data_IF_085437680759
#
_entry.id   IF_085437680759
#
_cell.length_a   1.000
_cell.length_b   1.000
_cell.length_c   1.000
_cell.angle_alpha   90.00
_cell.angle_beta   90.00
_cell.angle_gamma   90.00
#
_symmetry.space_group_name_H-M   'P 1'
#
loop_
_entity.id
_entity.type
_entity.pdbx_description
1 polymer ?
#
# COMPACT_ATOMS: atom_id res chain seq x y z
N UNK A 1 8.25 -2.01 23.31
CA UNK A 1 7.34 -2.58 24.16
C UNK A 1 7.50 -3.05 24.97
N UNK A 2 8.81 -2.95 25.83
CA UNK A 2 9.46 -2.61 26.88
C UNK A 2 9.15 -1.18 27.74
N UNK A 3 9.69 -0.47 26.73
CA UNK A 3 9.74 1.30 27.35
C UNK A 3 8.51 1.56 27.53
N UNK A 4 7.10 1.05 27.03
CA UNK A 4 5.80 1.82 26.86
C UNK A 4 4.80 0.79 28.41
N UNK A 5 5.68 -0.63 28.70
CA UNK A 5 4.63 -1.11 29.61
C UNK A 5 5.15 -0.47 31.13
N UNK A 6 6.79 0.15 31.22
CA UNK A 6 6.65 1.07 32.31
C UNK A 6 6.05 2.24 32.58
N UNK A 7 5.76 2.71 31.45
CA UNK A 7 4.64 4.08 31.44
C UNK A 7 3.49 3.89 31.99
N UNK A 8 2.52 2.35 31.42
CA UNK A 8 1.16 1.97 32.30
C UNK A 8 1.29 1.46 33.40
N UNK A 9 2.43 1.21 34.33
CA UNK A 9 3.06 0.62 35.38
C UNK A 9 3.08 1.81 36.48
N UNK A 10 2.86 2.75 35.62
CA UNK A 10 4.08 4.14 36.72
C UNK A 10 2.43 4.95 36.70
N UNK A 11 1.39 5.08 36.38
CA UNK A 11 0.15 5.95 36.63
C UNK A 11 -0.87 4.70 37.07
N UNK A 12 -0.84 5.28 38.38
CA UNK A 12 -2.39 4.41 39.20
C UNK A 12 -3.81 4.81 38.29
N UNK A 13 -3.72 4.53 36.89
CA UNK A 13 -5.09 4.94 36.51
C UNK A 13 -5.69 3.63 35.19
N UNK A 14 -7.52 3.89 35.40
CA UNK A 14 -7.98 2.96 34.43
C UNK A 14 -6.80 3.49 32.48
N UNK A 15 -6.76 2.01 32.39
CA UNK A 15 -5.96 1.69 30.87
C UNK A 15 -6.83 1.47 30.06
N UNK A 16 -7.15 2.49 28.41
CA UNK A 16 -7.85 1.94 27.67
C UNK A 16 -7.22 2.20 26.36
N UNK A 17 -7.05 0.85 25.71
CA UNK A 17 -6.67 0.62 24.03
C UNK A 17 -7.56 0.34 23.50
N UNK A 18 -7.46 0.91 22.41
CA UNK A 18 -8.02 0.84 20.96
C UNK A 18 -7.27 0.17 19.72
N UNK A 19 -7.46 -1.22 19.61
CA UNK A 19 -6.71 -1.60 18.30
C UNK A 19 -7.72 -1.79 17.09
N UNK A 20 -7.26 -1.95 15.49
CA UNK A 20 -8.25 -2.63 14.68
C UNK A 20 -7.00 -4.12 14.82
N UNK A 21 -5.87 -3.99 14.85
CA UNK A 21 -5.27 -5.20 14.65
C UNK A 21 -4.13 -5.58 16.28
N UNK A 22 -4.71 -5.70 17.18
CA UNK A 22 -4.22 -6.25 18.00
C UNK A 22 -3.02 -7.57 17.64
N UNK A 23 -1.65 -7.44 18.18
CA UNK A 23 -0.67 -8.60 17.89
C UNK A 23 -0.83 -9.92 19.50
N UNK A 24 -0.10 -11.15 18.97
CA UNK A 24 -0.05 -11.95 19.74
C UNK A 24 1.49 -12.56 19.31
N UNK A 25 2.19 -11.88 19.92
CA UNK A 25 3.34 -11.89 19.71
C UNK A 25 4.68 -12.60 21.33
N UNK A 26 5.36 -13.97 21.34
CA UNK A 26 5.66 -13.84 22.53
C UNK A 26 6.37 -12.73 23.41
N UNK A 27 7.35 -11.62 22.30
CA UNK A 27 7.58 -10.58 22.76
C UNK A 27 7.15 -9.13 22.52
N UNK A 28 5.10 -9.60 22.27
CA UNK A 28 4.52 -8.31 22.25
C UNK A 28 3.01 -8.59 21.89
N UNK A 29 2.95 -9.22 22.75
CA UNK A 29 0.97 -9.43 23.22
C UNK A 29 0.50 -7.93 23.41
N UNK A 30 -0.59 -7.58 22.56
CA UNK A 30 -1.14 -6.45 23.05
C UNK A 30 -2.74 -6.83 24.49
N UNK A 31 -2.77 -8.44 24.26
CA UNK A 31 -3.64 -8.64 25.30
C UNK A 31 -2.96 -8.66 26.75
N UNK A 32 -1.72 -8.93 27.24
CA UNK A 32 -1.27 -9.23 28.00
C UNK A 32 -0.90 -7.79 28.70
N UNK A 33 -0.77 -6.46 27.44
CA UNK A 33 -0.67 -5.41 28.08
C UNK A 33 -1.46 -4.61 29.11
N UNK A 34 -2.56 -4.99 27.89
CA UNK A 34 -4.18 -4.30 28.88
C UNK A 34 -4.69 -5.09 29.77
N UNK A 35 -4.24 -6.46 30.31
CA UNK A 35 -4.34 -7.44 31.23
C UNK A 35 -6.05 -7.88 30.81
N UNK A 36 -5.58 -8.80 29.79
CA UNK A 36 -7.34 -8.81 28.96
C UNK A 36 -6.69 -10.79 29.53
N UNK A 37 -7.77 -11.29 30.48
CA UNK A 37 -7.23 -12.62 30.73
C UNK A 37 -7.79 -13.19 29.67
N UNK A 38 -7.61 -14.47 29.19
CA UNK A 38 -7.47 -15.54 27.93
C UNK A 38 -7.62 -15.13 26.37
N UNK A 39 -6.78 -13.57 26.51
CA UNK A 39 -6.86 -12.59 25.30
C UNK A 39 -8.19 -12.45 24.88
N UNK A 40 -9.24 -12.42 25.67
CA UNK A 40 -10.59 -11.71 25.43
C UNK A 40 -10.43 -10.25 25.68
N UNK A 41 -10.30 -9.34 24.48
CA UNK A 41 -10.42 -7.98 25.00
C UNK A 41 -12.17 -7.65 25.27
N UNK A 42 -11.70 -6.48 26.21
CA UNK A 42 -13.86 -5.39 26.41
C UNK A 42 -14.86 -5.83 25.30
N UNK A 43 -14.18 -5.32 24.38
CA UNK A 43 -15.36 -5.17 23.34
C UNK A 43 -14.56 -5.67 21.96
N UNK A 44 -15.03 -6.32 21.24
CA UNK A 44 -14.46 -6.80 20.24
C UNK A 44 -15.28 -6.75 18.88
N UNK A 45 -14.97 -5.81 18.06
CA UNK A 45 -15.44 -5.62 16.88
C UNK A 45 -14.86 -6.13 15.46
N UNK A 46 -15.27 -7.43 15.18
CA UNK A 46 -14.12 -7.99 13.54
C UNK A 46 -14.62 -7.05 12.49
N UNK A 47 -13.44 -7.32 11.46
CA UNK A 47 -13.88 -6.94 10.45
C UNK A 47 -15.51 -7.77 9.52
N UNK A 48 -15.36 -8.52 9.69
CA UNK A 48 -16.35 -9.34 9.64
C UNK A 48 -17.86 -9.47 9.95
N UNK A 49 -17.77 -9.00 11.05
CA UNK A 49 -18.71 -8.40 11.93
C UNK A 49 -18.97 -6.67 11.13
N UNK A 50 -18.34 -5.71 10.64
CA UNK A 50 -18.55 -4.24 10.13
C UNK A 50 -19.10 -4.76 9.01
N UNK A 51 -18.85 -5.82 8.03
CA UNK A 51 -19.33 -5.87 6.45
C UNK A 51 -20.71 -6.34 6.47
N UNK A 52 -20.74 -7.05 7.62
CA UNK A 52 -22.03 -7.90 7.73
C UNK A 52 -23.10 -7.05 8.58
N UNK A 53 -23.16 -6.20 9.28
CA UNK A 53 -23.81 -5.39 10.52
C UNK A 53 -24.62 -4.77 9.07
N UNK A 54 -25.87 -4.31 9.52
CA UNK A 54 -27.11 -4.08 9.10
C UNK A 54 -27.39 -2.39 9.84
N UNK A 55 -27.20 -1.17 9.29
CA UNK A 55 -26.06 -0.99 7.90
C UNK A 55 -24.56 -1.30 8.38
N UNK A 56 -24.21 -1.78 7.27
CA UNK A 56 -23.23 -2.21 6.94
C UNK A 56 -22.01 -0.88 7.44
N UNK A 57 -20.68 -1.28 8.24
CA UNK A 57 -19.63 -0.28 8.34
C UNK A 57 -18.10 -0.52 7.26
N UNK A 58 -18.20 -1.25 6.95
CA UNK A 58 -17.31 -1.02 5.85
C UNK A 58 -17.71 -1.94 4.73
N UNK A 59 -16.89 -2.15 3.76
CA UNK A 59 -17.49 -2.76 2.73
C UNK A 59 -16.17 -4.12 2.14
N UNK A 60 -16.99 -4.93 1.73
CA UNK A 60 -16.04 -6.00 1.31
C UNK A 60 -15.00 -5.69 -0.16
N UNK A 61 -13.64 -6.13 0.11
CA UNK A 61 -12.56 -6.29 -0.81
C UNK A 61 -12.75 -6.99 -1.98
N UNK A 62 -12.10 -7.49 -2.83
CA UNK A 62 -11.50 -8.32 -3.93
C UNK A 62 -9.77 -8.07 -4.24
N UNK A 63 -9.47 -9.21 -4.31
CA UNK A 63 -7.74 -9.52 -4.61
C UNK A 63 -7.93 -10.13 -5.88
N UNK A 64 -6.79 -9.10 -6.44
CA UNK A 64 -6.73 -9.36 -7.96
C UNK A 64 -5.44 -9.63 -8.02
N UNK A 65 -4.46 -10.60 -8.01
CA UNK A 65 -3.36 -11.17 -8.30
C UNK A 65 -2.53 -11.28 -9.51
N UNK A 66 -1.55 -9.88 -9.74
CA UNK A 66 -0.83 -10.19 -11.43
C UNK A 66 0.07 -10.36 -10.91
N UNK A 67 0.77 -11.68 -11.88
CA UNK A 67 2.18 -12.20 -11.79
C UNK A 67 2.89 -12.38 -13.14
N UNK A 68 3.66 -11.53 -13.05
CA UNK A 68 4.43 -11.20 -14.67
C UNK A 68 5.57 -12.80 -14.60
N UNK A 69 6.08 -13.26 -15.66
CA UNK A 69 6.57 -14.48 -15.77
C UNK A 69 7.91 -13.77 -14.86
N UNK A 70 8.21 -12.70 -15.23
CA UNK A 70 9.83 -12.38 -14.48
C UNK A 70 9.98 -12.39 -12.62
N UNK A 71 8.96 -12.20 -12.07
CA UNK A 71 8.82 -12.16 -10.78
C UNK A 71 8.58 -13.81 -10.69
N UNK A 72 7.99 -14.73 -11.36
CA UNK A 72 7.58 -15.85 -11.19
C UNK A 72 9.07 -17.13 -11.20
N UNK A 73 9.87 -16.86 -12.10
CA UNK A 73 10.68 -17.48 -12.58
C UNK A 73 12.56 -17.19 -12.11
N UNK A 74 12.37 -15.89 -12.21
CA UNK A 74 13.80 -15.49 -12.07
C UNK A 74 14.02 -14.78 -13.29
N UNK A 75 15.37 -14.49 -13.27
CA UNK A 75 15.81 -14.07 -14.29
C UNK A 75 17.29 -14.20 -14.44
N UNK A 76 18.22 -14.89 -15.77
CA UNK A 76 19.25 -15.04 -16.11
C UNK A 76 19.72 -13.62 -16.75
N UNK A 77 20.82 -13.13 -16.66
CA UNK A 77 21.26 -12.09 -17.66
C UNK A 77 21.27 -11.93 -19.03
N UNK A 78 20.96 -13.38 -19.46
CA UNK A 78 20.71 -13.70 -20.77
C UNK A 78 19.63 -13.38 -21.41
N UNK A 79 18.68 -12.96 -20.71
CA UNK A 79 17.03 -13.33 -20.75
C UNK A 79 16.93 -11.37 -20.87
N UNK A 80 17.58 -10.72 -19.70
CA UNK A 80 17.80 -9.10 -19.72
C UNK A 80 17.25 -8.82 -21.02
N UNK A 81 16.48 -7.06 -20.77
CA UNK A 81 16.65 -6.21 -21.80
C UNK A 81 17.64 -5.08 -21.79
N UNK A 82 17.77 -4.64 -22.79
CA UNK A 82 19.27 -3.70 -22.93
C UNK A 82 19.06 -2.76 -21.63
N UNK A 83 18.00 -2.39 -21.24
CA UNK A 83 18.00 -1.10 -19.76
C UNK A 83 18.08 -1.93 -18.67
N UNK A 84 17.22 -3.18 -18.68
CA UNK A 84 17.77 -3.87 -17.36
C UNK A 84 19.14 -4.26 -17.24
N UNK A 85 20.09 -4.61 -18.44
CA UNK A 85 21.43 -4.84 -18.33
C UNK A 85 22.37 -3.76 -17.95
N UNK A 86 21.72 -2.79 -18.61
CA UNK A 86 22.43 -0.90 -18.47
C UNK A 86 22.08 -0.89 -16.88
N UNK A 87 21.25 -1.39 -16.15
CA UNK A 87 20.56 -1.23 -14.60
C UNK A 87 21.62 -2.32 -13.88
N UNK A 88 22.21 -3.21 -14.46
CA UNK A 88 22.53 -4.01 -13.53
C UNK A 88 24.19 -3.81 -13.32
N UNK A 89 25.01 -3.76 -14.81
CA UNK A 89 26.38 -3.11 -15.03
C UNK A 89 26.26 -2.21 -14.33
N UNK A 90 25.66 -1.13 -14.06
CA UNK A 90 26.27 0.51 -13.41
C UNK A 90 25.93 -0.08 -11.61
N UNK A 91 25.54 -1.12 -11.01
CA UNK A 91 25.51 -1.73 -9.89
C UNK A 91 26.49 -2.95 -9.46
N UNK A 92 26.86 -4.10 -10.61
CA UNK A 92 27.75 -4.61 -10.09
C UNK A 92 28.90 -4.83 -11.10
N UNK A 93 30.45 -5.49 -10.79
CA UNK A 93 31.04 -5.85 -10.67
C UNK A 93 31.29 -6.81 -12.58
N UNK A 94 30.72 -8.07 -12.27
CA UNK A 94 30.35 -9.04 -13.20
C UNK A 94 28.91 -9.82 -13.27
N UNK A 95 28.45 -8.51 -14.22
CA UNK A 95 27.01 -8.45 -14.45
C UNK A 95 26.72 -10.53 -15.45
N UNK A 96 27.55 -10.37 -15.55
CA UNK A 96 27.05 -11.70 -16.89
C UNK A 96 26.96 -12.62 -15.71
N UNK A 97 27.50 -13.01 -14.69
CA UNK A 97 27.76 -14.03 -14.51
C UNK A 97 26.54 -14.34 -13.27
N UNK A 98 25.38 -13.47 -12.59
CA UNK A 98 24.46 -13.29 -12.36
C UNK A 98 23.40 -13.90 -12.75
N UNK A 99 22.93 -15.16 -11.71
CA UNK A 99 21.31 -15.16 -12.06
C UNK A 99 20.29 -14.83 -10.53
N UNK A 100 19.19 -14.30 -10.78
CA UNK A 100 18.51 -13.83 -9.54
C UNK A 100 17.71 -15.00 -9.68
N UNK A 101 17.45 -15.03 -8.57
CA UNK A 101 16.02 -16.46 -8.20
C UNK A 101 14.87 -15.17 -7.86
N UNK A 102 13.70 -15.74 -7.72
CA UNK A 102 12.43 -15.12 -7.50
C UNK A 102 12.48 -13.82 -6.59
N UNK A 103 13.17 -14.08 -5.29
CA UNK A 103 13.19 -13.40 -4.35
C UNK A 103 13.97 -12.15 -3.99
N UNK A 104 15.24 -12.71 -5.32
CA UNK A 104 16.72 -11.32 -5.32
C UNK A 104 16.13 -10.56 -6.89
N UNK A 105 15.07 -10.82 -7.54
CA UNK A 105 14.84 -9.68 -8.55
C UNK A 105 14.23 -8.86 -8.11
N UNK A 106 13.54 -8.76 -6.78
CA UNK A 106 12.40 -8.03 -6.19
C UNK A 106 13.34 -7.17 -5.69
N UNK A 107 14.78 -7.23 -4.89
CA UNK A 107 15.88 -6.47 -4.18
C UNK A 107 16.53 -5.60 -5.04
N UNK A 108 16.47 -6.35 -6.29
CA UNK A 108 17.68 -5.27 -6.95
C UNK A 108 17.57 -4.75 -7.75
N UNK A 109 16.34 -5.44 -9.18
CA UNK A 109 15.86 -5.08 -10.70
C UNK A 109 14.81 -3.92 -10.41
N UNK A 110 14.89 -2.52 -10.45
CA UNK A 110 13.72 -1.79 -10.09
C UNK A 110 13.12 -2.03 -12.54
N UNK A 111 12.61 -3.27 -12.40
CA UNK A 111 12.31 -3.45 -13.75
C UNK A 111 11.02 -2.74 -14.07
N UNK A 112 11.32 -1.49 -15.28
CA UNK A 112 10.29 -0.93 -16.11
C UNK A 112 8.75 -1.63 -16.65
N UNK A 113 9.50 -2.46 -16.97
CA UNK A 113 8.45 -3.21 -17.66
C UNK A 113 7.56 -4.19 -16.36
N UNK A 114 7.46 -4.05 -15.19
CA UNK A 114 7.07 -4.48 -14.37
C UNK A 114 6.69 -3.57 -13.82
N UNK A 115 6.81 -2.50 -13.76
CA UNK A 115 5.84 -1.12 -12.70
C UNK A 115 4.77 -0.60 -14.22
N UNK A 116 5.38 -0.78 -15.71
CA UNK A 116 4.57 -0.28 -16.62
C UNK A 116 3.56 -1.47 -16.91
N UNK A 117 3.46 -2.34 -16.15
CA UNK A 117 2.70 -3.27 -16.09
C UNK A 117 1.76 -3.09 -14.80
N UNK A 118 1.90 -2.74 -13.44
CA UNK A 118 1.37 -2.37 -12.57
C UNK A 118 -0.18 -1.50 -13.04
N UNK A 119 1.32 -0.30 -13.45
CA UNK A 119 0.42 0.97 -13.49
C UNK A 119 -1.05 0.61 -14.58
N UNK A 120 -0.51 -0.06 -15.62
CA UNK A 120 -1.30 -0.60 -16.67
C UNK A 120 -2.52 -1.61 -16.36
N UNK A 121 -2.54 -2.31 -15.33
CA UNK A 121 -3.56 -3.23 -15.00
C UNK A 121 -4.53 -2.36 -14.08
N UNK A 122 -3.91 -1.40 -13.46
CA UNK A 122 -4.89 -0.35 -12.00
C UNK A 122 -5.33 0.87 -13.11
N UNK A 123 -4.93 1.14 -14.23
CA UNK A 123 -5.87 1.58 -15.04
C UNK A 123 -6.67 1.21 -15.82
N UNK A 124 -6.39 -0.16 -16.45
CA UNK A 124 -7.36 -1.39 -17.26
C UNK A 124 -8.14 -1.93 -16.56
N UNK A 125 -8.18 -2.39 -14.83
CA UNK A 125 -8.88 -3.41 -14.36
C UNK A 125 -9.29 -2.59 -12.96
N UNK A 126 -9.16 -1.66 -12.95
CA UNK A 126 -8.88 -0.64 -11.23
C UNK A 126 -10.56 -0.28 -11.17
N UNK A 127 -11.29 -0.12 -10.20
CA UNK A 127 -13.04 0.11 -10.17
C UNK A 127 -12.86 1.66 -10.68
N UNK A 128 -13.60 2.00 -11.58
CA UNK A 128 -13.32 3.43 -11.96
C UNK A 128 -14.53 4.45 -10.97
N UNK A 129 -14.07 5.37 -11.26
CA UNK A 129 -14.80 6.61 -10.62
C UNK A 129 -16.38 6.14 -11.02
N UNK A 130 -17.38 7.40 -9.89
CA UNK A 130 -18.39 7.10 -10.26
C UNK A 130 -19.25 7.82 -11.81
N UNK A 131 -18.35 8.64 -12.30
CA UNK A 131 -18.58 8.38 -14.26
C UNK A 131 -18.23 7.90 -15.41
N UNK A 132 -17.67 6.45 -14.65
CA UNK A 132 -16.82 5.46 -15.58
C UNK A 132 -15.72 5.37 -16.41
N UNK A 133 -15.26 7.19 -15.84
CA UNK A 133 -14.46 7.98 -17.18
C UNK A 133 -13.33 7.85 -16.73
N UNK A 134 -12.96 8.05 -15.10
CA UNK A 134 -11.40 7.92 -15.00
C UNK A 134 -11.38 6.63 -14.43
N UNK A 135 -10.39 6.51 -13.59
CA UNK A 135 -10.12 5.67 -12.78
C UNK A 135 -10.38 6.25 -11.53
N UNK A 136 -10.81 5.53 -10.40
CA UNK A 136 -10.88 5.60 -9.26
C UNK A 136 -10.53 6.14 -8.15
N UNK A 137 -9.99 6.89 -7.17
CA UNK A 137 -9.49 6.99 -6.17
C UNK A 137 -8.47 6.19 -5.79
N UNK A 138 -7.01 5.98 -5.79
CA UNK A 138 -6.16 4.08 -5.73
C UNK A 138 -4.79 5.19 -5.10
N UNK A 139 -4.49 3.76 -4.15
CA UNK A 139 -3.06 3.77 -3.67
C UNK A 139 -2.52 2.88 -4.03
N UNK A 140 -1.00 3.38 -4.47
CA UNK A 140 0.02 2.09 -5.21
C UNK A 140 1.14 2.10 -3.70
N UNK A 141 1.33 1.58 -3.22
CA UNK A 141 2.27 0.97 -1.70
C UNK A 141 3.49 0.71 -2.70
N UNK A 142 4.24 1.61 -2.36
CA UNK A 142 5.62 1.25 -3.20
C UNK A 142 6.81 0.97 -2.19
N UNK A 143 7.43 0.09 -2.49
CA UNK A 143 8.91 -0.09 -1.62
C UNK A 143 9.52 1.07 -0.99
N UNK A 144 9.97 1.98 -1.80
CA UNK A 144 10.87 3.09 -1.56
C UNK A 144 10.39 4.62 -2.05
N UNK A 145 11.09 5.50 -1.88
CA UNK A 145 10.89 6.77 -2.53
C UNK A 145 11.01 6.40 -4.00
N UNK A 146 12.27 5.97 -4.00
CA UNK A 146 13.06 5.84 -5.65
C UNK A 146 11.77 5.00 -6.63
N UNK A 147 11.62 3.94 -6.40
CA UNK A 147 10.60 3.35 -6.67
C UNK A 147 9.48 3.86 -6.76
N UNK A 148 8.80 4.94 -6.07
CA UNK A 148 7.29 5.64 -5.59
C UNK A 148 7.68 6.47 -7.33
N UNK A 149 8.86 7.07 -6.88
CA UNK A 149 9.14 8.53 -8.30
C UNK A 149 9.23 7.86 -9.39
N UNK A 150 9.85 6.37 -10.00
CA UNK A 150 9.36 5.39 -11.23
C UNK A 150 8.34 5.28 -10.94
N UNK A 151 7.37 5.05 -10.51
CA UNK A 151 6.28 4.40 -10.88
C UNK A 151 5.25 5.79 -11.77
N UNK A 152 5.74 6.97 -10.61
CA UNK A 152 5.05 7.85 -11.52
C UNK A 152 5.49 8.49 -12.43
N UNK A 153 6.78 8.29 -12.59
CA UNK A 153 7.57 8.35 -14.02
C UNK A 153 7.01 8.08 -15.51
N UNK A 154 6.53 5.96 -14.75
CA UNK A 154 6.28 5.53 -15.95
C UNK A 154 4.75 5.73 -15.95
N UNK A 155 4.08 6.02 -15.14
CA UNK A 155 2.88 6.70 -15.55
C UNK A 155 2.39 7.94 -16.61
N UNK A 156 3.15 8.98 -16.04
CA UNK A 156 3.33 10.25 -16.82
C UNK A 156 3.69 9.97 -18.30
N UNK A 157 4.79 8.66 -18.85
CA UNK A 157 5.15 8.34 -20.17
C UNK A 157 3.99 7.54 -20.50
N UNK A 158 3.03 6.83 -19.90
CA UNK A 158 2.30 6.04 -20.62
C UNK A 158 1.02 6.87 -20.83
N UNK A 159 0.57 8.06 -19.47
CA UNK A 159 -0.54 8.73 -19.70
C UNK A 159 -0.34 10.25 -19.93
N UNK A 160 0.97 10.93 -20.75
CA UNK A 160 0.62 12.23 -21.20
C UNK A 160 -0.14 12.89 -20.91
N UNK A 161 -1.38 12.79 -21.64
CA UNK A 161 -2.56 13.44 -21.49
C UNK A 161 -3.22 13.95 -20.15
N UNK A 162 -2.60 13.45 -19.17
CA UNK A 162 -2.95 13.58 -17.69
C UNK A 162 -2.20 14.92 -17.56
N UNK A 163 -0.79 15.32 -17.62
CA UNK A 163 0.03 16.28 -17.16
C UNK A 163 0.07 16.73 -15.97
N UNK A 164 0.37 15.30 -15.60
CA UNK A 164 0.94 14.90 -14.20
C UNK A 164 0.41 15.21 -13.24
N UNK A 165 -0.90 15.68 -13.20
CA UNK A 165 -2.02 15.80 -12.22
C UNK A 165 -2.76 14.67 -11.52
N UNK A 166 -2.73 13.34 -12.20
CA UNK A 166 -3.51 12.27 -11.88
C UNK A 166 -2.98 11.57 -10.95
N UNK A 167 -1.66 11.32 -10.86
CA UNK A 167 -0.54 10.45 -10.19
C UNK A 167 0.63 11.26 -9.84
N UNK A 168 0.66 10.96 -8.39
CA UNK A 168 1.71 11.74 -6.87
C UNK A 168 2.20 10.89 -6.14
N UNK A 169 3.18 11.23 -6.42
CA UNK A 169 4.46 10.56 -4.77
C UNK A 169 4.03 11.46 -3.87
N UNK A 170 3.23 10.71 -2.66
CA UNK A 170 2.87 11.06 -1.52
C UNK A 170 3.81 10.31 -0.17
N UNK A 171 4.79 11.06 0.00
CA UNK A 171 5.71 10.39 0.97
C UNK A 171 6.74 11.64 2.30
N UNK A 172 6.90 10.98 2.95
CA UNK A 172 8.03 12.11 4.05
C UNK A 172 8.78 13.00 3.20
N UNK A 173 9.49 12.30 1.83
CA UNK A 173 11.03 12.72 0.98
C UNK A 173 10.25 14.20 0.41
N UNK A 174 8.40 13.85 -0.18
CA UNK A 174 8.00 15.16 -0.59
C UNK A 174 7.84 16.29 0.18
N UNK A 175 8.52 17.48 -0.56
CA UNK A 175 7.89 18.77 0.23
C UNK A 175 7.02 19.09 0.42
N UNK A 176 5.93 18.75 -0.67
CA UNK A 176 4.49 19.17 -0.24
C UNK A 176 3.47 18.22 0.22
N UNK A 177 4.16 17.22 0.59
CA UNK A 177 3.19 16.27 0.98
C UNK A 177 1.54 15.85 1.64
N UNK A 178 1.74 17.24 2.74
CA UNK A 178 0.51 17.57 3.19
C UNK A 178 -0.35 18.07 2.30
N UNK A 179 -0.15 19.12 1.56
CA UNK A 179 -0.80 19.53 0.37
C UNK A 179 -1.54 18.49 -0.43
N UNK A 180 -0.36 17.88 -0.89
CA UNK A 180 -0.95 16.90 -2.01
C UNK A 180 -1.98 15.66 -1.30
N UNK A 181 -1.93 15.21 0.63
CA UNK A 181 -3.04 14.66 1.17
C UNK A 181 -4.23 15.68 0.51
N UNK A 182 -3.62 16.54 1.11
CA UNK A 182 -5.56 17.42 0.96
C UNK A 182 -5.89 17.53 -0.26
N UNK A 183 -5.10 17.78 -1.42
CA UNK A 183 -5.72 17.85 -2.60
C UNK A 183 -6.07 16.26 -3.03
N UNK A 184 -5.61 15.13 -2.32
CA UNK A 184 -5.94 13.90 -2.80
C UNK A 184 -7.54 13.68 -1.95
N UNK A 185 -7.71 14.29 -0.73
CA UNK A 185 -8.67 14.08 0.13
C UNK A 185 -9.78 14.55 -1.01
N UNK A 186 -10.00 15.67 -1.20
CA UNK A 186 -10.57 16.73 -2.58
C UNK A 186 -11.12 15.91 -3.45
N UNK A 187 -12.38 15.61 -2.88
CA UNK A 187 -13.49 14.54 -4.20
C UNK A 187 -13.69 15.64 -5.66
N UNK A 188 -13.19 16.68 -5.98
CA UNK A 188 -13.30 17.47 -7.24
C UNK A 188 -11.85 17.48 -7.78
N UNK A 189 -10.66 16.85 -6.96
CA UNK A 189 -9.35 16.93 -7.48
C UNK A 189 -9.03 16.27 -8.61
N UNK A 190 -8.60 16.36 -9.24
CA UNK A 190 -7.96 15.76 -10.82
C UNK A 190 -7.46 14.46 -10.09
N UNK A 191 -6.38 14.38 -8.84
CA UNK A 191 -5.35 13.85 -8.54
C UNK A 191 -6.23 12.56 -8.26
N UNK A 192 -5.33 11.39 -8.60
CA UNK A 192 -6.63 10.34 -8.37
C UNK A 192 -5.99 9.00 -7.65
N UNK A 193 -4.41 9.13 -7.65
CA UNK A 193 -3.35 7.89 -7.56
C UNK A 193 -2.43 8.31 -6.81
N UNK A 194 -1.96 8.04 -5.63
CA UNK A 194 -1.15 8.55 -4.73
C UNK A 194 -0.52 7.44 -4.49
N UNK A 195 1.06 7.54 -4.85
CA UNK A 195 2.11 6.86 -4.69
C UNK A 195 2.60 6.77 -3.53
N UNK A 196 2.60 6.20 -2.78
CA UNK A 196 2.95 6.12 -1.24
C UNK A 196 4.35 4.82 -0.71
N UNK A 197 5.06 5.39 0.28
CA UNK A 197 5.98 4.23 0.48
C UNK A 197 5.39 3.91 1.89
N UNK A 198 5.11 4.57 2.85
CA UNK A 198 4.59 4.09 4.48
C UNK A 198 3.64 5.27 4.93
N UNK A 199 3.58 6.43 3.97
CA UNK A 199 2.59 7.48 4.76
C UNK A 199 1.37 7.34 4.94
N UNK A 200 1.06 6.81 3.66
CA UNK A 200 -0.56 6.68 4.02
C UNK A 200 -1.06 5.24 4.22
N UNK A 201 0.25 4.50 5.04
CA UNK A 201 -0.57 3.36 5.75
C UNK A 201 -1.25 3.57 6.95
N UNK A 202 -1.21 4.59 7.33
CA UNK A 202 -1.53 4.81 8.47
C UNK A 202 -2.41 6.77 8.44
N UNK A 203 -3.30 6.87 9.17
CA UNK A 203 -3.45 8.53 9.73
C UNK A 203 -4.22 8.76 8.77
N UNK A 204 -4.40 8.27 7.32
CA UNK A 204 -5.64 9.18 6.62
C UNK A 204 -6.86 8.89 6.06
N UNK A 205 -7.50 9.81 6.23
CA UNK A 205 -9.15 9.38 6.16
C UNK A 205 -9.66 9.90 4.90
N UNK A 206 -9.73 8.79 3.71
CA UNK A 206 -10.40 9.39 2.05
C UNK A 206 -11.22 8.12 1.69
N UNK A 207 -12.70 8.25 2.39
CA UNK A 207 -13.54 6.96 2.19
C UNK A 207 -13.93 6.81 0.79
N UNK A 208 -13.36 7.82 -0.56
CA UNK A 208 -13.46 7.40 -2.02
C UNK A 208 -12.46 6.36 -2.25
N UNK A 209 -11.54 6.44 -1.74
CA UNK A 209 -10.61 5.03 -2.24
C UNK A 209 -10.90 3.33 -2.41
N UNK A 210 -11.28 3.36 -3.60
CA UNK A 210 -10.94 2.12 -4.26
C UNK A 210 -10.30 0.88 -4.53
N UNK A 211 -9.35 1.59 -4.83
CA UNK A 211 -8.64 0.58 -5.36
C UNK A 211 -6.52 0.95 -4.45
N UNK A 212 -6.71 -0.47 -4.09
CA UNK A 212 -5.51 -0.89 -3.60
C UNK A 212 -4.45 -1.35 -4.13
N UNK A 213 -3.17 -1.00 -4.68
CA UNK A 213 -2.37 -1.41 -5.35
C UNK A 213 -0.91 -2.22 -4.40
N UNK A 214 -0.64 -3.45 -4.55
CA UNK A 214 0.57 -3.65 -3.63
C UNK A 214 1.84 -4.02 -4.74
N UNK A 215 2.46 -2.55 -4.77
CA UNK A 215 3.53 -2.81 -5.46
C UNK A 215 4.91 -3.24 -4.97
N UNK A 216 4.81 -3.74 -3.67
CA UNK A 216 5.92 -4.21 -2.66
C UNK A 216 5.13 -5.45 -1.98
N UNK A 217 6.00 -6.65 -1.42
CA UNK A 217 5.61 -7.56 -0.70
C UNK A 217 5.35 -6.76 1.00
N UNK A 218 4.30 -7.63 1.62
CA UNK A 218 4.17 -7.19 2.64
C UNK A 218 4.16 -8.60 3.45
N UNK A 219 4.89 -8.30 4.74
CA UNK A 219 5.61 -9.24 4.92
C UNK A 219 4.18 -9.32 6.75
N UNK A 220 3.76 -7.71 7.47
CA UNK A 220 3.31 -7.95 8.40
C UNK A 220 1.90 -7.78 8.43
N UNK A 221 1.48 -8.95 9.11
CA UNK A 221 -0.23 -8.80 9.19
C UNK A 221 -1.01 -7.56 9.69
N UNK A 222 -0.03 -7.21 10.78
CA UNK A 222 -0.98 -5.72 10.97
C UNK A 222 -0.78 -4.83 10.13
N UNK A 223 0.62 -4.08 9.24
CA UNK A 223 0.71 -3.64 8.08
C UNK A 223 -0.17 -4.09 7.23
N UNK A 224 -0.42 -5.56 6.45
CA UNK A 224 -1.23 -5.54 5.46
C UNK A 224 -2.89 -4.91 6.04
N UNK A 225 -3.31 -5.31 7.19
CA UNK A 225 -5.01 -4.94 7.83
C UNK A 225 -4.94 -3.22 7.66
N UNK A 226 -4.07 -2.90 8.49
CA UNK A 226 -3.69 -1.13 8.22
C UNK A 226 -3.88 -0.62 6.62
N UNK A 227 -3.35 -1.25 5.54
CA UNK A 227 -3.17 -0.96 4.57
C UNK A 227 -4.64 -1.09 4.10
N UNK A 228 -4.87 -2.48 4.02
CA UNK A 228 -6.72 -2.85 3.45
C UNK A 228 -7.52 -1.98 3.85
N UNK A 229 -7.59 -1.35 5.28
CA UNK A 229 -8.36 -0.43 5.97
C UNK A 229 -8.63 0.95 5.08
N UNK A 230 -7.89 1.30 4.24
CA UNK A 230 -8.27 2.57 3.73
C UNK A 230 -8.70 2.15 2.19
N UNK A 231 -9.26 1.40 1.63
CA UNK A 231 -9.99 0.74 0.57
C UNK A 231 -10.88 0.09 1.13
N UNK A 232 -11.39 0.00 2.39
CA UNK A 232 -12.67 -0.66 2.75
C UNK A 232 -14.03 -0.03 3.41
N UNK A 233 -13.64 1.36 3.58
CA UNK A 233 -14.55 2.23 3.89
C UNK A 233 -15.85 2.42 3.28
N UNK A 234 -16.72 2.85 3.99
CA UNK A 234 -18.15 3.34 2.84
C UNK A 234 -18.23 4.92 2.75
N UNK A 235 -18.68 4.81 1.56
CA UNK A 235 -18.70 6.11 0.70
C UNK A 235 -19.75 5.91 0.01
N UNK A 236 -21.61 6.37 0.61
CA UNK A 236 -22.51 6.67 -0.01
C UNK A 236 -22.51 7.26 -1.28
N UNK A 237 -21.84 8.46 -1.11
CA UNK A 237 -22.29 9.81 -2.49
C UNK A 237 -21.49 8.82 -3.35
N UNK A 238 -20.42 7.96 -3.44
CA UNK A 238 -19.46 7.72 -4.86
C UNK A 238 -20.20 6.26 -6.28
N UNK A 239 -21.13 5.68 -5.41
CA UNK A 239 -21.86 4.56 -6.40
C UNK A 239 -23.19 4.72 -6.03
N UNK A 240 -24.05 5.06 -5.07
CA UNK A 240 -25.13 5.20 -4.80
C UNK A 240 -25.31 4.63 -3.60
#
# INVERSE_FOLDING_TARGET
YNRYRDLFLYFDALQVGLTATPVQFISRNTFDLFGCENENPTALFRYEDAINHIPPYLVPFKVKTVTTGFLSRGIKYSQMTPEQREQLEQQEREPEAIEFEQHQVDKQIFNKDTNRKIIQNLMEHGIRDGSGSLVGKSIIFARSHDHAILLQSVFDELYPQYGGRVCRVIDNYEPRAEALIDEFKDAKSDLRIAVSVDMLDTGIDVPEVVNLVFAKPVFSFVKFWQMIGRGTRLCKDLFG
#
